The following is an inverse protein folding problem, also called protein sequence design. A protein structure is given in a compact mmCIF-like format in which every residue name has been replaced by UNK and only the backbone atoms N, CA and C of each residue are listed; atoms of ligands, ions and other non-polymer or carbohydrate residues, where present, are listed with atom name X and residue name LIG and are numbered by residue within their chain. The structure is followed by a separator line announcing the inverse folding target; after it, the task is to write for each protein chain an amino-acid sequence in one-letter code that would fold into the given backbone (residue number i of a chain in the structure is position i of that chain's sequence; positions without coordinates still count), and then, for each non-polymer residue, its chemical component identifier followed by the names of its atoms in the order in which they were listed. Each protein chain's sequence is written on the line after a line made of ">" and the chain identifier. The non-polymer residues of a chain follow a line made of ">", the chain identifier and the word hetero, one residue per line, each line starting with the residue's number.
data_IF_367676798206
#
_entry.id   IF_367676798206
#
_cell.length_a   1.000
_cell.length_b   1.000
_cell.length_c   1.000
_cell.angle_alpha   90.00
_cell.angle_beta   90.00
_cell.angle_gamma   90.00
#
_symmetry.space_group_name_H-M   'P 1'
#
loop_
_entity.id
_entity.type
_entity.pdbx_description
1 polymer ?
#
# COMPACT_ATOMS: atom_id res chain seq x y z
N UNK A 1 -6.77 2.66 -19.64
CA UNK A 1 -5.91 2.66 -20.66
C UNK A 1 -6.43 1.93 -22.10
N UNK A 2 -7.41 0.91 -21.84
CA UNK A 2 -7.85 0.25 -23.15
C UNK A 2 -8.76 1.16 -23.99
N UNK A 3 -9.66 1.89 -23.20
CA UNK A 3 -10.37 2.80 -23.49
C UNK A 3 -9.78 3.91 -24.53
N UNK A 4 -8.56 4.17 -24.26
CA UNK A 4 -8.09 5.41 -24.50
C UNK A 4 -6.82 4.68 -25.87
N UNK A 5 -7.04 3.76 -26.22
CA UNK A 5 -6.03 2.84 -26.69
C UNK A 5 -4.42 3.07 -26.12
N UNK A 6 -4.09 3.34 -25.01
CA UNK A 6 -2.91 4.13 -24.28
C UNK A 6 -2.15 2.61 -23.82
N UNK A 7 -0.87 2.30 -24.39
CA UNK A 7 0.19 2.00 -23.56
C UNK A 7 0.14 2.74 -21.87
N UNK A 8 0.43 0.98 -20.82
CA UNK A 8 0.83 1.45 -19.25
C UNK A 8 2.16 2.45 -19.70
N UNK A 9 3.16 2.72 -20.03
CA UNK A 9 3.84 3.38 -20.03
C UNK A 9 4.15 4.65 -20.65
N UNK A 10 3.00 4.64 -21.55
CA UNK A 10 2.77 6.34 -21.67
C UNK A 10 1.90 6.47 -20.64
N UNK A 11 0.33 6.29 -20.00
CA UNK A 11 0.10 6.67 -18.80
C UNK A 11 1.00 6.65 -17.64
N UNK A 12 1.91 6.25 -17.62
CA UNK A 12 2.57 6.10 -16.69
C UNK A 12 3.82 7.43 -16.69
N UNK A 13 3.78 7.76 -17.63
CA UNK A 13 4.57 9.04 -18.28
C UNK A 13 3.33 10.07 -18.01
N UNK A 14 1.87 10.56 -18.69
CA UNK A 14 1.21 11.04 -18.34
C UNK A 14 0.78 11.35 -16.50
N UNK A 15 0.88 10.06 -15.84
CA UNK A 15 0.48 10.63 -14.57
C UNK A 15 2.11 10.49 -13.31
N UNK A 16 2.96 10.86 -14.09
CA UNK A 16 4.28 10.93 -13.54
C UNK A 16 4.36 9.44 -12.36
N UNK A 17 4.15 8.44 -13.00
CA UNK A 17 3.92 7.20 -11.99
C UNK A 17 5.49 6.53 -12.51
N UNK A 18 6.31 6.05 -11.59
CA UNK A 18 7.44 5.56 -11.98
C UNK A 18 6.95 3.97 -12.18
N UNK A 19 6.33 3.22 -12.04
CA UNK A 19 6.22 2.12 -12.55
C UNK A 19 5.09 1.90 -13.15
N UNK A 20 5.18 1.33 -14.52
CA UNK A 20 3.57 0.73 -15.40
C UNK A 20 3.21 -0.51 -14.82
N UNK A 21 3.83 -1.07 -13.83
CA UNK A 21 2.49 -2.31 -13.03
C UNK A 21 1.78 -1.48 -11.97
N UNK A 22 2.25 -0.95 -12.07
CA UNK A 22 1.10 0.30 -10.31
C UNK A 22 0.43 0.51 -11.63
N UNK A 23 -0.06 0.92 -12.84
CA UNK A 23 -0.79 1.20 -13.52
C UNK A 23 -1.72 0.18 -13.97
N UNK A 24 -1.11 -0.77 -14.27
CA UNK A 24 -1.66 -2.56 -14.72
C UNK A 24 -2.77 -2.90 -13.31
N UNK A 25 -2.29 -3.02 -11.93
CA UNK A 25 -3.04 -2.79 -10.68
C UNK A 25 -3.86 -1.74 -11.05
N UNK A 26 -3.85 -0.94 -11.05
CA UNK A 26 -4.83 -0.26 -10.75
C UNK A 26 -6.12 -0.28 -12.09
N UNK A 27 -5.85 -0.71 -13.24
CA UNK A 27 -6.74 -0.87 -13.84
C UNK A 27 -7.52 -2.22 -13.87
N UNK A 28 -6.93 -3.18 -13.32
CA UNK A 28 -7.46 -4.28 -12.92
C UNK A 28 -8.59 -3.62 -11.65
N UNK A 29 -8.25 -3.28 -10.54
CA UNK A 29 -9.35 -2.93 -9.63
C UNK A 29 -10.05 -1.76 -9.62
N UNK A 30 -9.79 -1.06 -10.81
CA UNK A 30 -11.02 -0.32 -11.69
C UNK A 30 -12.08 -1.11 -12.03
N UNK A 31 -11.31 -1.77 -12.88
CA UNK A 31 -12.93 -2.68 -14.22
C UNK A 31 -13.21 -3.42 -13.19
N UNK A 32 -12.71 -3.96 -11.42
CA UNK A 32 -13.11 -4.94 -10.37
C UNK A 32 -14.16 -4.66 -9.50
N UNK A 33 -13.53 -3.40 -8.69
CA UNK A 33 -14.26 -2.89 -7.95
C UNK A 33 -14.51 -1.32 -7.88
N UNK A 34 -14.26 -1.13 -8.59
CA UNK A 34 -14.80 0.41 -9.28
C UNK A 34 -13.80 1.54 -8.82
N UNK A 35 -13.75 2.98 -8.69
CA UNK A 35 -13.29 3.83 -8.24
C UNK A 35 -13.10 3.59 -6.70
N UNK A 36 -14.13 3.03 -5.83
CA UNK A 36 -13.58 3.01 -4.70
C UNK A 36 -13.10 1.97 -4.20
N UNK A 37 -12.35 1.02 -4.96
CA UNK A 37 -11.54 -0.20 -4.64
C UNK A 37 -10.37 0.52 -4.68
N UNK A 38 -9.91 1.60 -5.34
CA UNK A 38 -8.83 2.33 -4.80
C UNK A 38 -8.71 2.93 -3.57
N UNK A 39 -9.99 3.73 -3.30
CA UNK A 39 -9.56 4.25 -1.97
C UNK A 39 -9.38 3.08 -0.17
N UNK A 40 -9.79 2.04 -0.47
CA UNK A 40 -9.49 1.03 0.13
C UNK A 40 -7.82 0.65 0.05
N UNK A 41 -7.43 1.01 1.40
CA UNK A 41 -6.03 0.70 1.95
C UNK A 41 -5.83 -1.07 2.31
N UNK A 42 -4.99 -2.11 1.56
CA UNK A 42 -5.34 -3.26 1.33
C UNK A 42 -3.74 -3.59 1.87
N UNK A 43 -2.89 -2.02 2.36
CA UNK A 43 -1.90 -2.36 3.52
C UNK A 43 -2.61 -2.98 4.60
N UNK A 44 -1.99 -3.86 5.45
CA UNK A 44 -2.16 -4.18 6.91
C UNK A 44 -1.75 -3.58 7.79
N UNK A 45 -2.28 -2.45 8.50
CA UNK A 45 -1.90 -1.83 9.46
C UNK A 45 -1.31 -2.71 10.92
N UNK A 46 0.43 -2.11 11.01
CA UNK A 46 0.78 -2.89 12.11
C UNK A 46 -0.02 -2.05 13.29
N UNK A 47 -0.61 -3.03 13.93
CA UNK A 47 -1.48 -2.33 15.20
C UNK A 47 -1.13 -3.70 16.34
N UNK A 48 -0.87 -2.58 17.82
CA UNK A 48 -1.31 -3.31 18.74
C UNK A 48 -1.86 -4.35 18.99
N UNK A 49 -3.68 -3.91 18.84
CA UNK A 49 -4.62 -4.65 18.80
C UNK A 49 -4.73 -5.59 17.90
N UNK A 50 -4.00 -5.89 16.47
CA UNK A 50 -3.76 -6.99 15.74
C UNK A 50 -2.85 -7.80 15.65
N UNK A 51 -1.96 -8.25 17.00
CA UNK A 51 -1.14 -9.06 17.60
C UNK A 51 0.32 -8.79 16.34
N UNK A 52 0.42 -8.02 15.25
CA UNK A 52 1.45 -7.63 14.21
C UNK A 52 1.92 -6.17 14.46
N UNK A 53 2.96 -6.47 15.46
CA UNK A 53 4.00 -5.42 15.91
C UNK A 53 5.19 -5.64 14.78
N UNK A 54 5.16 -4.43 13.70
CA UNK A 54 6.14 -4.04 12.55
C UNK A 54 6.54 -3.13 13.21
N UNK A 55 8.19 -3.72 13.85
CA UNK A 55 9.20 -2.40 13.86
C UNK A 55 10.17 -2.98 14.60
N UNK A 56 11.34 -2.03 15.29
CA UNK A 56 12.23 -2.40 16.79
C UNK A 56 11.10 -2.03 17.59
N UNK A 57 11.11 -3.02 18.55
CA UNK A 57 10.46 -3.38 20.02
C UNK A 57 11.22 -2.15 21.04
N UNK A 58 10.62 -1.07 21.54
CA UNK A 58 11.34 -0.05 22.22
C UNK A 58 12.09 -1.19 23.41
N UNK A 59 13.29 -0.90 23.81
CA UNK A 59 13.93 -0.87 24.81
C UNK A 59 13.51 -0.60 25.98
N UNK A 60 12.39 -1.75 26.69
CA UNK A 60 11.98 -1.16 28.37
C UNK A 60 13.11 -1.36 28.65
N UNK A 61 13.95 -0.28 29.87
CA UNK A 61 15.14 -0.61 30.47
C UNK A 61 14.65 -1.28 31.94
N UNK A 62 15.70 -2.69 32.39
CA UNK A 62 15.41 -3.48 33.56
C UNK A 62 15.25 -2.43 34.84
N UNK A 63 14.07 -2.40 35.41
CA UNK A 63 14.18 -1.91 36.59
C UNK A 63 14.78 -2.63 37.86
N UNK A 64 15.87 -2.05 38.55
CA UNK A 64 16.69 -2.42 39.55
C UNK A 64 15.47 -3.16 40.38
N UNK A 65 15.61 -4.55 41.07
CA UNK A 65 14.58 -4.75 42.15
C UNK A 65 16.15 -4.29 43.26
N UNK A 66 15.70 -3.46 43.92
CA UNK A 66 16.91 -3.34 45.53
C UNK A 66 15.72 -3.71 46.53
N UNK A 67 15.30 -5.02 47.16
CA UNK A 67 15.30 -5.38 47.99
C UNK A 67 16.21 -6.05 49.26
#
# INVERSE_FOLDING_TARGET
>A
MRKEKLSYCEAARQFEVSDSKRIASWERIYLTEGPEGLAIERRGRASAASGTRKGRISKLNKQWKRT
#
